data_IF_699921963013
#
_entry.id   IF_699921963013
#
_cell.length_a   1.000
_cell.length_b   1.000
_cell.length_c   1.000
_cell.angle_alpha   90.00
_cell.angle_beta   90.00
_cell.angle_gamma   90.00
#
_symmetry.space_group_name_H-M   'P 1'
#
loop_
_entity.id
_entity.type
_entity.pdbx_description
1 polymer ?
#
# COMPACT_ATOMS: atom_id res chain seq x y z
N UNK A 1 -14.38 -32.25 35.96
CA UNK A 1 -14.05 -31.35 35.77
C UNK A 1 -12.66 -31.61 34.56
N UNK A 2 -12.09 -32.06 33.91
CA UNK A 2 -11.43 -32.30 32.20
C UNK A 2 -12.06 -32.03 31.54
N UNK A 3 -11.99 -31.67 30.51
CA UNK A 3 -10.50 -31.74 29.69
C UNK A 3 -11.23 -29.82 28.68
N UNK A 4 -10.14 -28.77 29.07
CA UNK A 4 -10.50 -27.41 27.86
C UNK A 4 -9.34 -27.99 27.13
N UNK A 5 -8.23 -28.53 27.15
CA UNK A 5 -6.95 -28.83 26.17
C UNK A 5 -6.66 -30.39 26.46
N UNK A 6 -7.36 -31.37 25.01
CA UNK A 6 -6.28 -32.74 25.29
C UNK A 6 -5.41 -32.57 24.43
N UNK A 7 -4.61 -33.38 25.21
CA UNK A 7 -2.80 -33.46 24.66
C UNK A 7 -2.90 -33.59 22.73
N UNK A 8 -3.24 -34.30 22.40
CA UNK A 8 -3.92 -34.64 20.74
C UNK A 8 -4.22 -32.71 19.93
N UNK A 9 -5.28 -31.99 20.60
CA UNK A 9 -5.77 -30.71 20.54
C UNK A 9 -4.57 -30.05 20.53
N UNK A 10 -3.62 -29.78 21.75
CA UNK A 10 -2.40 -29.28 21.73
C UNK A 10 -1.64 -29.22 20.76
N UNK A 11 -1.54 -30.70 19.96
CA UNK A 11 -0.51 -31.02 19.54
C UNK A 11 -0.38 -30.59 17.89
N UNK A 12 -1.90 -30.29 18.28
CA UNK A 12 -2.38 -30.17 16.53
C UNK A 12 -2.05 -28.80 16.65
N UNK A 13 -2.90 -27.83 17.18
CA UNK A 13 -2.59 -26.32 17.50
C UNK A 13 -1.28 -25.98 17.04
N UNK A 14 0.07 -26.36 17.62
CA UNK A 14 1.43 -26.12 17.61
C UNK A 14 1.46 -26.39 16.31
N UNK A 15 1.12 -27.54 15.41
CA UNK A 15 1.63 -28.76 14.35
C UNK A 15 0.92 -27.19 13.02
N UNK A 16 0.11 -26.88 13.14
CA UNK A 16 -0.90 -25.56 12.63
C UNK A 16 0.08 -24.22 12.89
N UNK A 17 0.65 -24.26 13.88
CA UNK A 17 1.02 -22.36 14.27
C UNK A 17 2.78 -22.55 13.44
N UNK A 18 3.21 -23.99 13.59
CA UNK A 18 4.46 -24.24 13.01
C UNK A 18 4.35 -24.31 11.16
N UNK A 19 3.32 -24.64 10.95
CA UNK A 19 2.33 -24.57 9.03
C UNK A 19 2.53 -22.69 8.94
N UNK A 20 1.79 -21.99 9.93
CA UNK A 20 1.59 -20.69 9.60
C UNK A 20 2.83 -20.27 9.89
N UNK A 21 3.95 -20.38 10.56
CA UNK A 21 4.99 -19.95 10.89
C UNK A 21 5.93 -19.74 9.79
N UNK A 22 6.15 -20.74 9.11
CA UNK A 22 7.11 -21.25 7.49
C UNK A 22 6.58 -20.45 6.77
N UNK A 23 4.92 -20.34 6.83
CA UNK A 23 4.46 -19.70 5.13
C UNK A 23 4.24 -18.35 5.56
N UNK A 24 4.40 -17.70 6.84
CA UNK A 24 4.66 -16.37 7.15
C UNK A 24 6.10 -15.80 6.75
N UNK A 25 6.96 -16.76 7.12
CA UNK A 25 8.74 -16.75 6.65
C UNK A 25 8.30 -16.69 5.14
N UNK A 26 7.58 -17.52 4.17
CA UNK A 26 8.36 -17.53 3.06
C UNK A 26 7.49 -16.23 2.59
N UNK A 27 6.19 -15.57 2.92
CA UNK A 27 5.60 -14.67 2.49
C UNK A 27 6.57 -13.24 2.70
N UNK A 28 6.66 -13.21 3.80
CA UNK A 28 7.61 -11.95 4.20
C UNK A 28 9.26 -12.17 3.84
N UNK A 29 9.79 -12.89 3.26
CA UNK A 29 10.69 -13.40 1.63
C UNK A 29 10.68 -12.64 0.84
N UNK A 30 9.32 -13.02 0.32
CA UNK A 30 8.56 -12.65 -1.23
C UNK A 30 8.80 -11.20 -1.21
N UNK A 31 7.87 -10.35 -0.24
CA UNK A 31 7.59 -9.38 0.11
C UNK A 31 8.80 -8.11 0.32
N UNK A 32 10.06 -8.52 0.82
CA UNK A 32 11.22 -7.97 0.40
C UNK A 32 12.06 -7.85 -0.50
N UNK A 33 11.76 -8.76 -1.35
CA UNK A 33 12.12 -9.06 -2.24
C UNK A 33 11.50 -8.04 -3.55
N UNK A 34 9.91 -7.61 -3.54
CA UNK A 34 9.37 -6.86 -4.61
C UNK A 34 9.64 -5.55 -4.09
N UNK A 35 10.29 -4.87 -3.24
CA UNK A 35 10.21 -3.59 -2.20
C UNK A 35 8.82 -2.92 -2.39
N UNK A 36 7.94 -4.16 -1.96
CA UNK A 36 6.52 -3.12 -1.72
C UNK A 36 6.56 -2.39 -0.21
N UNK A 37 5.79 -1.04 -0.06
CA UNK A 37 5.05 -0.42 0.98
C UNK A 37 4.36 -1.41 1.56
N UNK A 38 4.30 -2.27 2.32
CA UNK A 38 3.44 -3.16 3.06
C UNK A 38 2.79 -2.22 4.07
N UNK A 39 1.71 -2.29 4.20
CA UNK A 39 1.03 -1.53 5.42
C UNK A 39 1.46 -2.09 6.78
N UNK A 40 1.34 -1.60 7.92
CA UNK A 40 1.48 -1.98 9.14
C UNK A 40 0.02 -2.84 10.07
N UNK A 41 -0.49 -2.47 9.00
CA UNK A 41 -2.11 -2.70 9.74
C UNK A 41 -2.76 -4.03 8.64
N UNK A 42 -2.39 -5.28 9.35
CA UNK A 42 -2.67 -6.23 8.46
C UNK A 42 -3.95 -6.93 9.40
N UNK A 43 -4.39 -6.60 10.79
CA UNK A 43 -5.13 -7.12 11.45
C UNK A 43 -5.80 -5.94 12.12
N UNK A 44 -6.88 -6.19 12.62
CA UNK A 44 -8.11 -4.88 13.87
C UNK A 44 -6.64 -5.30 15.05
N UNK A 45 -6.84 -4.15 15.71
CA UNK A 45 -6.68 -3.77 16.79
C UNK A 45 -7.25 -4.54 17.61
N UNK A 46 -8.60 -4.91 17.75
CA UNK A 46 -9.04 -5.59 18.85
C UNK A 46 -8.45 -7.48 18.94
N UNK A 47 -8.10 -7.76 17.68
CA UNK A 47 -7.30 -9.07 17.40
C UNK A 47 -5.87 -9.64 17.35
N UNK A 48 -5.04 -7.90 17.30
CA UNK A 48 -3.70 -8.35 17.53
C UNK A 48 -3.04 -7.27 17.76
N UNK A 49 -2.65 -6.88 18.80
CA UNK A 49 -1.90 -5.92 19.64
C UNK A 49 -0.68 -5.36 19.08
N UNK A 50 -0.13 -6.13 17.79
CA UNK A 50 1.24 -6.45 17.26
C UNK A 50 0.70 -5.08 15.89
N UNK A 51 1.39 -4.18 15.59
CA UNK A 51 1.89 -3.95 14.59
C UNK A 51 2.93 -3.66 14.38
N UNK A 52 2.83 -4.53 12.54
CA UNK A 52 4.24 -4.71 12.30
C UNK A 52 3.68 -5.16 10.72
N UNK A 53 5.01 -4.61 9.72
CA UNK A 53 5.10 -5.11 8.35
C UNK A 53 5.20 -6.73 7.88
N UNK A 54 5.42 -7.59 8.92
CA UNK A 54 6.13 -8.81 8.75
C UNK A 54 4.97 -9.50 9.73
N UNK A 55 4.58 -10.64 8.75
CA UNK A 55 3.28 -11.56 8.68
C UNK A 55 4.05 -12.59 9.72
N UNK A 56 5.74 -13.15 9.99
CA UNK A 56 6.35 -13.65 11.29
C UNK A 56 5.39 -13.23 12.75
N UNK A 57 5.83 -11.91 13.11
CA UNK A 57 5.14 -11.03 14.24
C UNK A 57 3.57 -11.45 14.49
N UNK A 58 3.08 -11.64 13.77
CA UNK A 58 1.51 -11.91 14.11
C UNK A 58 1.49 -13.44 14.08
N UNK A 59 2.03 -14.16 13.76
CA UNK A 59 1.88 -15.82 14.38
C UNK A 59 2.82 -15.98 15.64
N UNK A 60 3.92 -14.78 15.86
CA UNK A 60 4.47 -15.21 17.18
C UNK A 60 3.79 -14.61 18.07
N UNK A 61 2.77 -13.50 18.13
CA UNK A 61 1.76 -13.11 18.99
C UNK A 61 0.44 -14.36 19.53
N UNK A 62 0.33 -15.02 18.41
CA UNK A 62 -0.45 -16.16 18.80
C UNK A 62 -0.23 -17.12 19.14
N UNK A 63 1.39 -17.08 19.02
CA UNK A 63 2.03 -18.62 19.71
C UNK A 63 2.33 -18.23 21.33
N UNK A 64 2.02 -16.75 21.57
CA UNK A 64 2.63 -16.39 23.25
C UNK A 64 0.91 -16.10 23.40
N UNK A 65 -0.11 -16.07 23.03
CA UNK A 65 -1.31 -16.19 23.14
C UNK A 65 -1.69 -17.48 23.54
N UNK A 66 -1.66 -18.72 22.55
CA UNK A 66 -1.96 -20.32 23.23
C UNK A 66 -0.45 -20.71 24.29
N UNK A 67 1.04 -19.70 24.61
CA UNK A 67 1.53 -20.22 25.54
C UNK A 67 0.49 -19.89 27.02
N UNK A 68 0.14 -18.85 26.67
CA UNK A 68 -0.46 -17.91 27.93
C UNK A 68 -1.83 -18.71 28.40
N UNK A 69 -2.63 -18.98 27.03
CA UNK A 69 -3.55 -19.90 27.36
C UNK A 69 -2.96 -20.81 28.12
N UNK A 70 -2.17 -21.70 27.91
CA UNK A 70 -1.62 -22.89 28.81
C UNK A 70 -1.50 -22.73 30.30
N UNK A 71 -0.98 -21.54 30.06
CA UNK A 71 -0.42 -21.17 31.79
C UNK A 71 -1.53 -20.46 32.68
N UNK A 72 -2.49 -20.01 31.86
CA UNK A 72 -3.48 -19.16 33.03
C UNK A 72 -4.24 -20.33 33.45
N UNK A 73 -4.36 -19.67 35.09
CA UNK A 73 -5.47 -20.99 36.07
C UNK A 73 -6.63 -19.67 35.98
N UNK A 74 -7.78 -20.23 36.07
CA UNK A 74 -9.33 -19.38 36.20
C UNK A 74 -10.10 -20.10 35.11
N UNK A 75 -11.13 -20.28 35.03
CA UNK A 75 -11.97 -20.79 33.96
C UNK A 75 -12.66 -19.80 32.70
N UNK A 76 -12.87 -18.61 33.35
CA UNK A 76 -13.04 -17.56 32.60
C UNK A 76 -12.05 -17.01 31.86
N UNK A 77 -10.58 -17.17 32.22
CA UNK A 77 -9.41 -16.11 31.47
C UNK A 77 -9.37 -17.08 30.13
N UNK A 78 -9.20 -18.52 30.92
CA UNK A 78 -9.18 -19.65 29.84
C UNK A 78 -9.97 -19.50 28.78
N UNK A 79 -11.47 -19.33 28.51
CA UNK A 79 -12.37 -19.25 27.62
C UNK A 79 -12.11 -18.07 27.20
N UNK A 80 -11.69 -16.82 27.34
CA UNK A 80 -11.34 -15.68 26.77
C UNK A 80 -10.28 -16.06 25.96
N UNK A 81 -9.22 -16.51 26.50
CA UNK A 81 -7.83 -16.38 25.63
C UNK A 81 -8.39 -17.77 24.70
N UNK A 82 -9.17 -18.73 24.93
CA UNK A 82 -10.04 -19.76 23.90
C UNK A 82 -10.05 -19.38 22.73
N UNK A 83 -10.92 -17.97 22.84
CA UNK A 83 -11.81 -17.50 22.00
C UNK A 83 -11.03 -16.59 21.13
N UNK A 84 -9.96 -15.57 21.90
CA UNK A 84 -8.93 -14.79 21.24
C UNK A 84 -8.41 -15.71 20.46
N UNK A 85 -7.61 -16.66 20.99
CA UNK A 85 -6.70 -18.01 20.14
C UNK A 85 -7.57 -18.41 18.93
N UNK A 86 -8.68 -19.19 18.69
CA UNK A 86 -9.69 -18.88 17.59
C UNK A 86 -9.57 -18.35 16.65
N UNK A 87 -10.05 -16.94 17.04
CA UNK A 87 -10.30 -15.62 16.05
C UNK A 87 -8.66 -14.98 15.50
N UNK A 88 -7.78 -15.43 16.02
CA UNK A 88 -6.04 -15.08 15.54
C UNK A 88 -5.92 -16.50 14.66
N UNK A 89 -6.49 -17.40 14.53
CA UNK A 89 -5.88 -18.60 14.29
C UNK A 89 -6.66 -18.91 12.61
N UNK A 90 -8.21 -17.91 12.57
CA UNK A 90 -8.85 -17.86 11.53
C UNK A 90 -8.32 -17.10 11.08
N UNK A 91 -8.18 -15.91 11.16
CA UNK A 91 -7.68 -14.79 10.50
C UNK A 91 -6.38 -14.60 9.94
N UNK A 92 -5.57 -15.71 10.56
CA UNK A 92 -4.09 -15.41 10.00
C UNK A 92 -4.39 -16.74 8.98
N UNK A 93 -5.07 -18.08 9.16
CA UNK A 93 -5.45 -19.18 8.33
C UNK A 93 -5.81 -18.23 6.91
N UNK A 94 -7.06 -17.26 7.20
CA UNK A 94 -7.50 -16.74 6.18
C UNK A 94 -6.40 -15.72 4.71
N UNK A 95 -5.75 -15.22 5.89
CA UNK A 95 -4.92 -13.94 5.73
C UNK A 95 -4.06 -14.55 4.26
N UNK A 96 -2.73 -15.97 4.99
CA UNK A 96 -1.82 -17.01 4.71
C UNK A 96 -2.36 -17.85 3.02
N UNK A 97 -3.48 -17.71 3.11
CA UNK A 97 -4.47 -18.73 2.47
C UNK A 97 -4.04 -18.25 1.12
N UNK A 98 -4.80 -17.03 1.59
CA UNK A 98 -5.19 -15.69 0.20
C UNK A 98 -3.46 -15.54 -1.10
N UNK A 99 -2.75 -15.55 0.53
CA UNK A 99 -1.89 -15.05 0.00
C UNK A 99 -1.18 -13.64 -0.27
N UNK A 100 -2.50 -12.65 -0.45
CA UNK A 100 -2.66 -11.36 -0.74
C UNK A 100 -2.76 -10.44 0.51
N UNK A 101 -1.89 -10.11 1.15
CA UNK A 101 -1.36 -9.29 1.84
C UNK A 101 -2.20 -7.88 1.40
N UNK A 102 -2.84 -6.88 2.37
CA UNK A 102 -3.68 -5.85 2.52
C UNK A 102 -2.45 -4.93 2.36
N UNK A 103 -2.19 -4.28 1.20
CA UNK A 103 -1.68 -3.41 0.98
C UNK A 103 -1.98 -2.13 1.64
N UNK A 104 -0.86 -1.26 1.95
CA UNK A 104 -0.57 -0.60 2.39
C UNK A 104 -2.20 0.33 1.32
N UNK A 105 -3.19 0.69 2.25
CA UNK A 105 -4.43 1.69 1.63
C UNK A 105 -3.13 2.75 1.65
N UNK A 106 -2.20 3.00 0.68
CA UNK A 106 -2.01 4.76 0.16
C UNK A 106 -3.47 5.35 -0.61
N UNK A 107 -4.19 6.65 0.60
CA UNK A 107 -5.95 6.82 0.41
C UNK A 107 -5.66 6.95 -0.67
N UNK A 108 -6.24 6.32 -1.47
CA UNK A 108 -6.45 6.44 -3.43
C UNK A 108 -7.07 8.19 -3.82
N UNK A 109 -8.04 8.37 -2.72
CA UNK A 109 -8.48 9.65 -2.89
C UNK A 109 -7.24 10.70 -2.52
N UNK A 110 -6.46 10.35 -1.56
CA UNK A 110 -5.41 11.72 -0.94
C UNK A 110 -4.18 11.51 -2.41
N UNK A 111 -3.94 10.27 -3.27
CA UNK A 111 -3.08 9.67 -4.29
C UNK A 111 -3.64 10.69 -5.52
N UNK A 112 -4.74 10.31 -5.82
CA UNK A 112 -5.21 11.21 -6.92
C UNK A 112 -5.68 12.35 -6.96
N UNK A 113 -6.23 13.25 -5.82
CA UNK A 113 -6.25 14.64 -5.79
C UNK A 113 -4.78 15.23 -5.48
N UNK A 114 -3.64 14.74 -5.35
CA UNK A 114 -2.30 14.99 -5.25
C UNK A 114 -1.86 15.12 -6.88
N UNK A 115 -2.05 13.88 -7.35
CA UNK A 115 -1.90 13.90 -8.74
C UNK A 115 -2.53 14.74 -9.44
N UNK A 116 -3.62 14.70 -9.21
CA UNK A 116 -4.86 16.15 -9.84
C UNK A 116 -3.90 17.50 -9.47
N UNK A 117 -3.42 17.63 -8.33
CA UNK A 117 -3.23 19.22 -8.30
C UNK A 117 -1.48 19.13 -8.80
N UNK A 118 -1.19 18.05 -8.94
CA UNK A 118 0.53 18.11 -9.50
C UNK A 118 0.06 18.60 -11.01
N UNK A 119 -0.69 17.70 -11.65
CA UNK A 119 -0.93 17.89 -13.22
C UNK A 119 -1.50 19.67 -13.77
N UNK A 120 -2.33 19.72 -12.32
CA UNK A 120 -2.62 21.65 -12.38
C UNK A 120 -1.25 22.18 -12.27
N UNK A 121 -0.42 21.96 -11.36
CA UNK A 121 0.89 22.70 -11.27
C UNK A 121 1.63 22.59 -12.42
N UNK A 122 1.66 21.25 -12.78
CA UNK A 122 2.63 21.21 -14.00
C UNK A 122 1.84 22.44 -15.65
N UNK A 123 0.70 22.08 -15.35
CA UNK A 123 -0.10 22.99 -16.92
C UNK A 123 0.22 24.14 -16.35
N UNK A 124 0.33 25.35 -14.86
CA UNK A 124 0.36 26.58 -15.40
C UNK A 124 1.82 26.60 -15.18
N UNK A 125 2.58 25.80 -15.55
CA UNK A 125 4.20 25.95 -15.37
C UNK A 125 4.08 25.98 -16.86
N UNK A 126 3.69 24.90 -17.54
CA UNK A 126 3.67 24.77 -19.09
C UNK A 126 3.27 26.63 -20.05
N UNK A 127 2.11 26.70 -19.44
CA UNK A 127 1.56 27.99 -19.88
C UNK A 127 2.39 29.09 -19.64
N UNK A 128 3.22 29.19 -18.35
CA UNK A 128 4.32 30.03 -18.35
C UNK A 128 5.24 30.07 -19.14
N UNK A 129 5.42 28.85 -19.76
CA UNK A 129 6.37 28.43 -20.93
C UNK A 129 6.01 28.77 -22.18
N UNK A 130 4.49 28.44 -22.35
CA UNK A 130 3.94 28.91 -23.40
C UNK A 130 4.23 30.34 -23.76
N UNK A 131 4.17 31.55 -23.02
CA UNK A 131 4.13 32.86 -22.93
C UNK A 131 5.25 33.40 -23.39
N UNK A 132 6.55 32.59 -22.55
CA UNK A 132 7.93 33.08 -22.53
C UNK A 132 8.20 32.72 -23.96
N UNK A 133 7.56 31.73 -24.87
CA UNK A 133 8.25 30.91 -25.95
C UNK A 133 7.45 32.18 -27.27
N UNK A 134 5.96 32.50 -26.89
CA UNK A 134 5.59 33.32 -27.94
C UNK A 134 6.35 34.87 -27.43
N UNK A 135 6.85 35.37 -27.00
CA UNK A 135 7.58 36.54 -26.48
C UNK A 135 9.35 36.19 -27.27
N UNK A 136 9.58 35.17 -27.24
CA UNK A 136 10.74 34.34 -28.06
C UNK A 136 10.51 34.61 -29.43
N UNK A 137 9.55 34.57 -30.21
CA UNK A 137 8.79 34.11 -31.37
C UNK A 137 8.69 35.44 -32.19
N UNK A 138 8.18 36.71 -31.49
CA UNK A 138 7.56 37.37 -31.55
C UNK A 138 9.10 38.78 -31.55
N UNK A 139 10.40 38.36 -30.97
CA UNK A 139 11.76 38.69 -30.78
C UNK A 139 12.19 38.17 -32.11
N UNK A 140 12.08 37.59 -32.66
CA UNK A 140 12.83 36.71 -33.67
C UNK A 140 12.30 37.13 -34.59
N UNK A 141 11.09 37.68 -34.76
CA UNK A 141 10.16 38.11 -35.88
C UNK A 141 10.48 39.51 -35.76
N UNK A 142 10.72 40.17 -34.98
CA UNK A 142 11.14 41.84 -35.22
C UNK A 142 12.63 41.75 -35.48
N UNK A 143 13.34 41.02 -35.25
CA UNK A 143 14.89 40.29 -36.11
C UNK A 143 14.84 39.97 -37.12
N UNK A 144 14.05 39.75 -37.89
CA UNK A 144 13.92 39.25 -39.19
C UNK A 144 14.42 38.42 -39.41
N UNK A 145 14.98 37.43 -38.52
CA UNK A 145 15.87 36.01 -38.80
C UNK A 145 14.93 34.80 -39.11
N UNK A 146 14.93 33.81 -40.22
CA UNK A 146 14.07 33.27 -40.50
C UNK A 146 14.38 31.87 -39.71
N UNK A 147 15.70 31.71 -39.72
CA UNK A 147 16.38 30.16 -39.07
C UNK A 147 15.65 30.29 -37.58
N UNK A 148 15.63 31.62 -36.80
CA UNK A 148 15.20 31.73 -35.21
C UNK A 148 13.86 31.73 -34.98
N UNK A 149 13.01 32.04 -36.32
CA UNK A 149 11.57 32.23 -36.10
C UNK A 149 10.99 30.76 -36.46
N UNK A 150 11.82 30.05 -37.57
CA UNK A 150 11.31 28.74 -37.83
C UNK A 150 11.81 27.76 -36.58
N UNK A 151 12.48 28.41 -35.58
CA UNK A 151 13.24 27.19 -34.24
C UNK A 151 12.35 27.48 -33.07
N UNK A 152 11.92 28.98 -32.93
CA UNK A 152 11.24 29.34 -31.66
C UNK A 152 9.59 29.19 -32.05
N UNK A 153 9.05 29.09 -33.31
CA UNK A 153 7.83 27.75 -33.65
C UNK A 153 7.67 26.86 -33.30
N UNK A 154 8.52 25.94 -34.13
CA UNK A 154 8.68 24.68 -33.33
C UNK A 154 8.57 24.30 -32.18
N UNK A 155 9.50 25.31 -31.35
CA UNK A 155 9.09 24.82 -29.91
C UNK A 155 8.20 25.18 -29.16
N UNK A 156 7.29 26.16 -30.07
CA UNK A 156 6.00 26.76 -29.48
C UNK A 156 5.33 25.60 -29.52
N UNK A 157 5.40 24.98 -30.97
CA UNK A 157 4.20 23.35 -31.55
C UNK A 157 4.43 22.61 -30.48
N UNK A 158 5.30 22.29 -30.40
CA UNK A 158 5.88 21.35 -28.94
C UNK A 158 5.29 21.35 -27.77
N UNK A 159 5.01 22.65 -27.26
CA UNK A 159 4.84 22.76 -26.00
C UNK A 159 3.30 23.18 -26.02
N UNK A 160 2.53 23.63 -27.12
CA UNK A 160 1.69 23.27 -26.94
C UNK A 160 0.54 22.02 -27.32
N UNK A 161 1.42 20.79 -28.00
CA UNK A 161 0.81 19.60 -28.13
C UNK A 161 1.24 19.50 -26.81
N UNK A 162 2.33 19.22 -26.03
CA UNK A 162 2.20 18.85 -24.63
C UNK A 162 1.15 19.32 -23.77
N UNK A 163 0.66 20.64 -23.69
CA UNK A 163 -0.20 21.33 -22.59
C UNK A 163 -1.96 20.74 -23.01
N UNK A 164 -2.20 19.78 -24.39
CA UNK A 164 -3.35 19.50 -24.90
C UNK A 164 -3.39 17.97 -24.45
N UNK A 165 -1.95 17.44 -24.10
CA UNK A 165 -1.52 16.22 -23.84
C UNK A 165 -1.99 16.14 -22.39
N UNK A 166 -1.83 17.26 -21.74
CA UNK A 166 -1.54 17.58 -20.35
C UNK A 166 -2.86 17.75 -19.79
N UNK A 167 -3.88 18.46 -20.64
CA UNK A 167 -5.14 18.70 -20.20
C UNK A 167 -6.07 17.75 -20.54
N UNK A 168 -6.15 16.88 -21.52
CA UNK A 168 -6.82 15.19 -21.96
C UNK A 168 -6.13 14.45 -20.34
N UNK A 169 -5.37 14.54 -19.70
CA UNK A 169 -5.24 13.71 -18.92
C UNK A 169 -5.29 14.08 -17.25
N UNK A 170 -6.14 15.79 -17.45
CA UNK A 170 -6.52 16.40 -16.05
C UNK A 170 -8.06 15.96 -16.45
N UNK A 171 -8.48 15.93 -17.74
CA UNK A 171 -9.93 15.67 -17.77
C UNK A 171 -9.90 14.24 -17.76
N UNK A 172 -9.45 13.32 -17.72
CA UNK A 172 -9.51 11.54 -17.45
C UNK A 172 -9.59 11.55 -16.20
N UNK A 173 -8.76 12.44 -15.44
CA UNK A 173 -8.80 11.97 -13.98
C UNK A 173 -10.14 12.78 -13.01
N UNK A 174 -10.66 13.97 -13.93
CA UNK A 174 -11.76 14.67 -13.69
C UNK A 174 -13.41 13.44 -13.56
N UNK A 175 -13.60 13.11 -14.81
CA UNK A 175 -14.97 12.48 -15.07
C UNK A 175 -14.64 11.31 -14.88
N UNK A 176 -13.47 10.46 -14.00
CA UNK A 176 -13.28 9.22 -13.71
C UNK A 176 -13.57 8.98 -12.53
#
# INVERSE_FOLDING_TARGET
MREILNATSIQHIEQLLTNLSERAEQIDAKNRQKQNELSEKWFSPSLFSRRSNLAIDYVTETRDTFVQLQRTEGQQAQYYLAERLSLQLEALTTALRINKLPKQEQDSRITAQNKIQQLHQQLVTYRDYERRLTENLDNAVSQNNPVLIQRAQQRLNRCQMAIDTLEKKISRYEEG
#
